data_IF_087813556490
#
_entry.id   IF_087813556490
#
_cell.length_a   1.000
_cell.length_b   1.000
_cell.length_c   1.000
_cell.angle_alpha   90.00
_cell.angle_beta   90.00
_cell.angle_gamma   90.00
#
_symmetry.space_group_name_H-M   'P 1'
#
loop_
_entity.id
_entity.type
_entity.pdbx_description
1 polymer ?
#
# COMPACT_ATOMS: atom_id res chain seq x y z
N UNK A 1 12.38 21.39 23.08
CA UNK A 1 12.43 20.43 21.75
C UNK A 1 11.92 19.20 22.01
N UNK A 2 10.97 18.62 21.62
CA UNK A 2 10.62 17.04 22.15
C UNK A 2 11.38 16.47 21.28
N UNK A 3 12.23 15.52 21.18
CA UNK A 3 13.61 14.96 20.40
C UNK A 3 12.43 14.11 19.82
N UNK A 4 12.24 14.13 18.58
CA UNK A 4 11.33 12.86 17.23
C UNK A 4 12.66 11.88 17.78
N UNK A 5 11.53 11.23 18.07
CA UNK A 5 12.12 9.72 18.47
C UNK A 5 12.15 9.10 16.97
N UNK A 6 12.66 8.38 16.61
CA UNK A 6 13.47 8.04 15.44
C UNK A 6 12.40 6.41 15.39
N UNK A 7 11.52 6.72 14.11
CA UNK A 7 10.87 5.72 14.25
C UNK A 7 11.26 4.24 13.09
N UNK A 8 11.06 2.91 13.67
CA UNK A 8 11.86 1.98 12.54
C UNK A 8 11.67 2.14 11.47
N UNK A 9 12.87 1.35 10.88
CA UNK A 9 12.92 1.64 9.12
C UNK A 9 11.47 1.08 8.82
N UNK A 10 10.79 1.53 7.87
CA UNK A 10 10.25 0.29 7.38
C UNK A 10 8.30 0.91 7.93
N UNK A 11 8.58 2.05 8.67
CA UNK A 11 7.65 2.57 9.70
C UNK A 11 6.85 4.38 8.61
N UNK A 12 6.14 3.98 8.38
CA UNK A 12 5.45 5.44 7.46
C UNK A 12 6.67 6.48 7.39
N UNK A 13 7.82 6.01 6.57
CA UNK A 13 8.72 7.02 5.73
C UNK A 13 7.82 7.51 4.71
N UNK A 14 8.21 9.06 4.87
CA UNK A 14 8.18 9.78 3.54
C UNK A 14 8.74 9.64 2.90
N UNK A 15 9.18 9.66 1.55
CA UNK A 15 10.46 9.97 0.46
C UNK A 15 9.60 10.31 -0.81
N UNK A 16 10.24 11.07 -1.72
CA UNK A 16 10.01 11.46 -3.02
C UNK A 16 10.80 10.57 -4.36
N UNK A 17 10.01 10.22 -4.75
CA UNK A 17 10.83 9.59 -6.12
C UNK A 17 10.37 10.50 -7.30
N UNK A 18 11.64 10.47 -8.49
CA UNK A 18 11.47 10.98 -9.68
C UNK A 18 10.64 10.87 -10.35
N UNK A 19 10.10 12.27 -10.84
CA UNK A 19 9.15 12.57 -11.74
C UNK A 19 8.33 13.05 -10.89
N UNK A 20 8.55 13.51 -9.93
CA UNK A 20 7.11 14.10 -9.04
C UNK A 20 6.43 13.15 -8.13
N UNK A 21 6.55 12.15 -7.84
CA UNK A 21 5.86 11.28 -7.47
C UNK A 21 6.69 11.01 -5.95
N UNK A 22 5.37 11.31 -5.30
CA UNK A 22 5.57 10.96 -3.33
C UNK A 22 5.37 9.39 -2.76
N UNK A 23 6.17 9.43 -2.07
CA UNK A 23 5.83 7.51 -1.66
C UNK A 23 6.07 7.75 -0.03
N UNK A 24 5.23 6.71 0.50
CA UNK A 24 4.99 6.30 1.99
C UNK A 24 5.32 4.59 2.08
N UNK A 25 6.11 4.55 2.82
CA UNK A 25 6.81 3.38 3.05
C UNK A 25 6.79 2.78 4.77
N UNK A 26 5.56 2.21 4.46
CA UNK A 26 5.14 1.21 5.83
C UNK A 26 4.88 -0.12 5.66
N UNK A 27 5.78 -0.69 5.70
CA UNK A 27 6.12 -1.98 5.83
C UNK A 27 6.72 -2.88 6.54
N UNK A 28 6.56 -2.42 7.87
CA UNK A 28 7.84 -2.78 9.01
C UNK A 28 6.73 -4.53 9.22
N UNK A 29 5.54 -4.05 9.90
CA UNK A 29 5.20 -4.50 10.00
C UNK A 29 3.25 -4.25 9.72
N UNK A 30 2.22 -4.94 9.63
CA UNK A 30 1.13 -4.97 9.12
C UNK A 30 -0.09 -5.86 10.10
N UNK A 31 -1.02 -5.07 10.68
CA UNK A 31 -1.93 -5.51 11.25
C UNK A 31 -3.35 -4.66 10.62
N UNK A 32 -4.50 -4.98 11.59
CA UNK A 32 -5.64 -4.51 11.01
C UNK A 32 -5.87 -3.34 11.71
N UNK A 33 -5.56 -2.95 12.78
CA UNK A 33 -5.91 -1.75 12.96
C UNK A 33 -4.73 -0.92 13.05
N UNK A 34 -3.45 -1.27 12.63
CA UNK A 34 -2.43 -0.31 11.85
C UNK A 34 -2.44 -0.36 10.19
N UNK A 35 -3.16 -0.98 9.99
CA UNK A 35 -3.13 -0.83 8.35
C UNK A 35 -4.51 0.49 8.46
N UNK A 36 -5.46 0.51 8.91
CA UNK A 36 -6.25 1.05 8.58
C UNK A 36 -5.84 2.50 9.11
N UNK A 37 -5.18 2.76 9.99
CA UNK A 37 -4.89 4.34 10.90
C UNK A 37 -3.81 4.36 9.67
N UNK A 38 -3.32 3.31 8.86
CA UNK A 38 -1.93 4.01 7.89
C UNK A 38 -2.49 4.77 7.03
N UNK A 39 -4.29 3.87 6.13
CA UNK A 39 -4.55 4.08 5.23
C UNK A 39 -5.48 5.61 5.85
N UNK A 40 -5.95 5.63 6.54
CA UNK A 40 -6.45 7.06 7.08
C UNK A 40 -5.46 8.56 7.17
N UNK A 41 -4.17 7.72 7.49
CA UNK A 41 -3.14 9.37 7.73
C UNK A 41 -2.69 9.35 5.41
N UNK A 42 -2.73 8.26 5.36
CA UNK A 42 -2.34 8.64 4.11
C UNK A 42 -3.11 9.32 3.08
N UNK A 43 -4.39 8.90 3.44
CA UNK A 43 -5.74 9.73 2.79
C UNK A 43 -5.58 11.27 3.34
N UNK A 44 -5.05 11.69 4.47
CA UNK A 44 -5.06 13.07 4.54
C UNK A 44 -3.89 13.85 4.02
N UNK A 45 -2.91 12.98 3.39
CA UNK A 45 -1.79 13.89 2.76
C UNK A 45 -2.31 14.20 1.16
N UNK A 46 -2.23 15.37 0.64
CA UNK A 46 -2.19 15.68 -0.91
C UNK A 46 -1.84 14.99 -1.53
N UNK A 47 -2.72 15.08 -2.72
CA UNK A 47 -1.78 13.81 -4.05
C UNK A 47 -3.47 14.09 -5.13
N UNK A 48 -2.42 13.56 -5.99
CA UNK A 48 -3.55 14.17 -7.43
C UNK A 48 -4.32 12.96 -7.29
N UNK A 49 -3.47 11.64 -7.46
CA UNK A 49 -4.13 10.37 -7.29
C UNK A 49 -3.63 9.64 -6.62
N UNK A 50 -4.24 8.90 -5.40
CA UNK A 50 -3.53 7.90 -4.64
C UNK A 50 -3.39 6.71 -4.61
N UNK A 51 -2.15 5.79 -4.79
CA UNK A 51 -2.50 4.37 -5.15
C UNK A 51 -1.74 3.82 -3.77
N UNK A 52 -2.16 3.04 -3.59
CA UNK A 52 -2.22 1.85 -2.33
C UNK A 52 -1.70 0.47 -3.10
N UNK A 53 -0.25 -0.09 -2.42
CA UNK A 53 0.45 -1.19 -2.76
C UNK A 53 0.15 -2.23 -1.33
N UNK A 54 -0.66 -3.51 -1.53
CA UNK A 54 -0.51 -3.88 -0.20
C UNK A 54 -0.25 -5.41 -0.18
N UNK A 55 0.66 -5.26 0.52
CA UNK A 55 1.23 -7.06 0.58
C UNK A 55 0.28 -7.80 1.02
N UNK A 56 -0.31 -7.71 2.14
CA UNK A 56 -1.22 -8.34 3.30
C UNK A 56 -0.62 -8.22 3.99
N UNK A 57 -1.48 -9.03 5.23
CA UNK A 57 -0.90 -9.05 6.93
C UNK A 57 -0.54 -10.82 7.08
N UNK A 58 -0.04 -11.17 8.32
CA UNK A 58 0.49 -12.19 8.32
C UNK A 58 0.03 -12.22 9.99
N UNK A 59 0.07 -14.04 9.97
CA UNK A 59 0.08 -14.48 11.46
C UNK A 59 -1.76 -14.29 12.33
N UNK A 60 -2.43 -13.82 11.16
CA UNK A 60 -3.74 -13.88 11.59
C UNK A 60 -4.83 -15.06 11.73
N UNK A 61 -4.19 -16.21 11.54
CA UNK A 61 -4.84 -17.40 11.51
C UNK A 61 -5.98 -17.35 11.10
N UNK A 62 -7.29 -18.24 11.35
CA UNK A 62 -8.41 -18.12 11.05
C UNK A 62 -9.42 -17.05 11.04
N UNK A 63 -8.57 -15.64 10.95
CA UNK A 63 -9.32 -14.52 10.97
C UNK A 63 -8.87 -13.81 10.04
N UNK A 64 -8.09 -14.29 9.52
CA UNK A 64 -7.25 -13.54 8.20
C UNK A 64 -8.18 -13.37 6.92
N UNK A 65 -9.02 -13.90 6.50
CA UNK A 65 -10.08 -13.71 5.13
C UNK A 65 -10.72 -12.15 5.85
N UNK A 66 -11.69 -12.44 7.12
CA UNK A 66 -12.15 -10.93 7.31
C UNK A 66 -11.53 -10.20 7.60
N UNK A 67 -10.10 -10.01 8.19
CA UNK A 67 -9.46 -8.55 8.28
C UNK A 67 -8.98 -7.95 6.92
N UNK A 68 -8.66 -8.84 6.05
CA UNK A 68 -8.21 -8.39 5.12
C UNK A 68 -9.48 -8.06 4.02
N UNK A 69 -10.49 -8.57 4.20
CA UNK A 69 -11.88 -7.91 3.75
C UNK A 69 -12.26 -6.76 4.32
N UNK A 70 -12.02 -6.35 5.53
CA UNK A 70 -11.75 -5.31 5.87
C UNK A 70 -11.55 -4.32 5.98
N UNK A 71 -9.89 -4.33 5.27
CA UNK A 71 -8.66 -3.72 4.67
C UNK A 71 -9.44 -2.78 3.32
N UNK A 72 -9.96 -4.17 2.60
CA UNK A 72 -10.80 -3.54 1.58
C UNK A 72 -11.98 -2.44 1.54
N UNK A 73 -12.72 -3.04 2.12
CA UNK A 73 -13.57 -2.11 2.72
C UNK A 73 -13.61 -0.83 2.60
N UNK A 74 -12.60 -0.35 3.78
CA UNK A 74 -11.91 0.92 3.96
C UNK A 74 -11.11 1.69 2.49
N UNK A 75 -10.90 1.38 1.48
CA UNK A 75 -10.10 1.90 0.91
C UNK A 75 -11.02 2.83 0.30
N UNK A 76 -12.14 2.42 -0.44
CA UNK A 76 -13.02 3.82 -1.14
C UNK A 76 -13.26 5.08 -0.13
N UNK A 77 -13.21 4.68 1.12
CA UNK A 77 -13.49 6.27 1.79
C UNK A 77 -12.59 6.69 2.47
N UNK A 78 -10.82 6.01 2.54
CA UNK A 78 -9.93 6.71 2.32
C UNK A 78 -9.73 6.94 1.10
N UNK A 79 -10.08 7.63 0.36
CA UNK A 79 -9.84 8.00 -1.39
C UNK A 79 -8.68 7.51 -1.89
N UNK A 80 -8.69 5.75 -2.19
CA UNK A 80 -7.41 5.41 -2.44
C UNK A 80 -8.10 5.08 -4.19
N UNK A 81 -7.29 5.99 -4.76
CA UNK A 81 -7.54 6.06 -6.50
C UNK A 81 -7.47 4.77 -6.77
N UNK A 82 -6.40 3.81 -7.10
CA UNK A 82 -5.88 2.87 -7.85
C UNK A 82 -5.31 1.90 -6.13
N UNK A 83 -5.34 0.32 -6.50
CA UNK A 83 -4.99 -0.77 -5.36
C UNK A 83 -4.57 -1.58 -6.12
N UNK A 84 -3.21 -2.04 -5.77
CA UNK A 84 -2.23 -3.37 -6.13
C UNK A 84 -2.56 -3.99 -4.64
N UNK A 85 -3.05 -5.13 -5.05
CA UNK A 85 -3.64 -6.19 -4.11
C UNK A 85 -2.56 -7.54 -4.30
N UNK A 86 -1.40 -7.98 -3.17
CA UNK A 86 -1.04 -9.23 -3.26
C UNK A 86 -0.75 -9.74 -1.92
N UNK A 87 -0.10 -11.56 -1.58
CA UNK A 87 -0.13 -11.72 -0.76
C UNK A 87 -1.44 -13.06 -0.90
N UNK A 88 -1.29 -13.92 0.26
CA UNK A 88 -2.01 -14.79 0.74
C UNK A 88 -3.76 -14.91 0.21
N UNK A 89 -4.29 -13.67 1.29
CA UNK A 89 -5.54 -13.38 1.33
C UNK A 89 -5.95 -12.13 0.48
N UNK A 90 -5.26 -11.91 -1.01
CA UNK A 90 -5.46 -10.98 -1.55
C UNK A 90 -6.77 -11.22 -2.24
N UNK A 91 -7.25 -11.91 -2.25
CA UNK A 91 -9.32 -12.42 -3.06
C UNK A 91 -9.70 -11.78 -1.90
N UNK A 92 -9.89 -12.29 -0.46
CA UNK A 92 -10.15 -11.19 0.34
C UNK A 92 -10.68 -9.60 0.50
N UNK A 93 -9.17 -8.84 0.52
CA UNK A 93 -8.99 -7.89 -0.05
C UNK A 93 -10.06 -7.21 -1.05
N UNK A 94 -9.68 -7.80 -2.24
CA UNK A 94 -10.12 -7.42 -3.70
C UNK A 94 -12.06 -7.35 -3.22
N UNK A 95 -11.89 -8.37 -2.43
CA UNK A 95 -14.08 -9.02 -2.08
C UNK A 95 -14.57 -7.85 -1.56
N UNK A 96 -13.80 -7.36 -0.43
CA UNK A 96 -14.03 -6.32 0.62
C UNK A 96 -14.38 -4.82 -0.15
N UNK A 97 -13.11 -4.68 -1.19
CA UNK A 97 -12.97 -3.07 -2.20
C UNK A 97 -14.14 -3.02 -2.73
N UNK A 98 -14.75 -4.34 -3.49
CA UNK A 98 -15.49 -4.50 -4.77
C UNK A 98 -16.81 -4.02 -3.75
N UNK A 99 -17.23 -5.04 -2.84
CA UNK A 99 -18.14 -4.80 -2.33
C UNK A 99 -18.19 -3.22 -1.41
N UNK A 100 -17.47 -2.45 -1.12
CA UNK A 100 -17.61 -1.08 -0.56
C UNK A 100 -17.69 -0.06 -2.02
N UNK A 101 -17.85 -0.52 -3.45
CA UNK A 101 -17.80 0.35 -4.17
C UNK A 101 -16.79 0.75 -5.12
N UNK A 102 -15.90 -0.27 -4.91
CA UNK A 102 -13.84 0.44 -5.57
C UNK A 102 -14.66 -0.49 -6.96
N UNK A 103 -14.08 0.80 -7.97
CA UNK A 103 -14.17 0.74 -9.20
C UNK A 103 -13.12 -1.28 -9.59
N UNK A 104 -13.68 -2.15 -10.34
CA UNK A 104 -13.13 -3.52 -10.33
C UNK A 104 -11.47 -3.04 -10.84
N UNK A 105 -12.06 -1.96 -12.00
CA UNK A 105 -10.43 -1.59 -12.92
C UNK A 105 -9.48 -0.50 -12.09
N UNK A 106 -10.17 -0.43 -11.24
CA UNK A 106 -9.18 0.37 -9.95
C UNK A 106 -8.42 -0.77 -9.22
N UNK A 107 -8.98 -1.95 -9.42
CA UNK A 107 -8.07 -3.17 -8.44
C UNK A 107 -7.02 -3.79 -9.56
N UNK A 108 -5.68 -3.52 -8.81
CA UNK A 108 -4.75 -4.27 -9.86
C UNK A 108 -4.15 -5.54 -9.00
N UNK A 109 -4.66 -6.80 -8.65
CA UNK A 109 -3.89 -8.00 -8.16
C UNK A 109 -2.16 -8.13 -8.69
N UNK A 110 -1.79 -8.86 -7.86
CA UNK A 110 -0.15 -8.71 -8.41
C UNK A 110 -0.04 -10.23 -7.83
N UNK A 111 1.00 -11.16 -8.71
CA UNK A 111 1.49 -11.82 -8.28
C UNK A 111 3.28 -12.29 -7.38
N UNK A 112 3.59 -10.85 -7.50
CA UNK A 112 5.20 -11.00 -7.24
C UNK A 112 5.11 -9.10 -7.34
N UNK A 113 6.57 -9.24 -6.45
CA UNK A 113 6.93 -7.66 -6.17
C UNK A 113 7.48 -7.24 -7.61
N UNK A 114 7.88 -7.74 -8.28
CA UNK A 114 8.32 -7.68 -9.28
C UNK A 114 7.27 -6.93 -10.53
N UNK A 115 6.08 -8.06 -10.77
CA UNK A 115 4.57 -7.67 -11.51
C UNK A 115 4.45 -6.28 -10.93
N UNK A 116 4.31 -6.14 -9.09
CA UNK A 116 3.60 -4.65 -8.62
C UNK A 116 4.83 -3.61 -9.65
N UNK A 117 6.08 -4.07 -8.69
CA UNK A 117 6.80 -2.97 -9.69
C UNK A 117 6.80 -2.41 -10.78
N UNK A 118 6.71 -3.46 -11.99
CA UNK A 118 6.70 -3.22 -13.38
C UNK A 118 5.19 -2.25 -13.65
N UNK A 119 4.18 -2.57 -13.02
CA UNK A 119 2.97 -1.63 -13.22
C UNK A 119 2.71 -0.60 -12.82
N UNK A 120 4.09 -0.19 -11.48
CA UNK A 120 4.01 0.86 -10.92
C UNK A 120 5.05 2.07 -12.31
N UNK A 121 5.85 1.41 -12.46
CA UNK A 121 6.77 1.79 -13.14
C UNK A 121 6.33 2.18 -15.02
N UNK A 122 5.21 1.39 -15.19
CA UNK A 122 4.15 2.27 -16.27
C UNK A 122 3.65 2.98 -16.58
N UNK A 123 2.90 2.78 -15.13
CA UNK A 123 1.65 3.73 -14.65
C UNK A 123 1.53 4.92 -14.08
N UNK A 124 2.35 4.90 -13.08
CA UNK A 124 2.72 6.26 -12.34
C UNK A 124 3.12 7.59 -12.68
N UNK A 125 2.70 8.29 -12.49
CA UNK A 125 3.15 9.64 -13.25
C UNK A 125 3.07 11.03 -12.02
N UNK A 126 3.19 12.04 -12.41
CA UNK A 126 3.17 13.14 -11.56
C UNK A 126 2.13 13.55 -10.94
N UNK A 127 2.01 13.50 -9.79
CA UNK A 127 1.59 13.94 -8.42
C UNK A 127 0.76 13.29 -7.93
N UNK A 128 1.36 11.56 -8.35
CA UNK A 128 0.81 10.67 -7.45
C UNK A 128 1.19 10.38 -5.98
N UNK A 129 0.87 9.80 -5.55
CA UNK A 129 1.15 9.40 -4.08
C UNK A 129 0.97 7.70 -4.07
N UNK A 130 1.78 7.18 -3.37
CA UNK A 130 1.95 5.91 -3.35
C UNK A 130 2.17 5.27 -1.90
N UNK A 131 1.59 4.47 -1.26
CA UNK A 131 1.56 3.43 -0.31
C UNK A 131 2.31 2.14 -0.37
N UNK A 132 3.12 1.74 0.30
CA UNK A 132 3.51 0.32 -0.24
C UNK A 132 3.13 -0.07 1.24
N UNK A 133 2.30 -1.10 1.80
CA UNK A 133 2.15 -1.78 3.20
C UNK A 133 1.81 -3.25 2.82
N UNK A 134 2.55 -3.84 4.11
CA UNK A 134 2.17 -5.15 3.94
C UNK A 134 3.22 -5.59 5.20
N UNK A 135 2.95 -6.50 5.98
CA UNK A 135 3.75 -7.53 6.85
C UNK A 135 5.51 -7.89 5.71
N UNK A 136 5.99 -7.71 6.94
CA UNK A 136 7.80 -8.18 6.43
C UNK A 136 7.93 -9.42 5.34
N UNK A 137 6.96 -10.61 5.97
CA UNK A 137 7.07 -11.83 5.19
C UNK A 137 7.11 -11.62 3.53
N UNK A 138 6.26 -10.28 3.06
CA UNK A 138 5.94 -10.03 2.24
C UNK A 138 7.05 -8.99 0.81
N UNK A 139 8.36 -8.57 1.69
CA UNK A 139 9.31 -8.19 1.30
C UNK A 139 9.15 -7.11 0.47
N UNK A 140 8.35 -6.09 0.97
CA UNK A 140 7.73 -4.43 0.00
C UNK A 140 9.17 -3.82 0.01
N UNK A 141 10.58 -4.07 0.14
CA UNK A 141 11.41 -3.47 0.46
C UNK A 141 12.25 -3.15 -1.11
N UNK A 142 11.81 -4.66 -1.63
CA UNK A 142 12.05 -5.24 -3.04
C UNK A 142 11.45 -3.96 -4.25
N UNK A 143 10.08 -3.60 -3.69
CA UNK A 143 9.03 -2.54 -4.50
C UNK A 143 9.93 -1.54 -4.52
N UNK A 144 10.29 -1.23 -3.16
CA UNK A 144 10.89 0.54 -2.46
C UNK A 144 12.00 0.66 -3.18
N UNK A 145 13.09 -0.65 -3.30
CA UNK A 145 14.42 -0.58 -3.86
C UNK A 145 14.42 -0.32 -5.67
N UNK A 146 13.39 -1.06 -6.40
CA UNK A 146 13.08 -1.11 -7.39
C UNK A 146 12.46 0.53 -7.92
N UNK A 147 11.70 0.89 -6.91
CA UNK A 147 11.39 2.31 -7.58
C UNK A 147 12.20 2.97 -7.64
N UNK A 148 13.44 3.55 -6.09
CA UNK A 148 14.67 3.97 -6.16
C UNK A 148 15.54 3.94 -7.40
N UNK A 149 15.83 2.99 -7.66
CA UNK A 149 16.92 2.47 -9.12
C UNK A 149 16.00 3.52 -10.39
N UNK A 150 15.07 3.47 -9.93
CA UNK A 150 14.74 4.49 -11.57
C UNK A 150 15.40 5.94 -12.14
N UNK A 151 15.75 5.98 -10.83
CA UNK A 151 16.78 7.66 -11.24
C UNK A 151 18.31 7.06 -12.06
N UNK A 152 18.27 6.27 -12.14
CA UNK A 152 19.98 6.25 -12.98
C UNK A 152 19.67 5.23 -14.27
#
# INVERSE_FOLDING_TARGET
>A
AIPKLALPAGRYERMSLPGGVQLVYDAYNASLSGTLATLRAFSAEPAARRIAVLGGMAELGGESPGMHEAIGTALPSCGIDVVLIGGEHADSTIRGAVRAGMDPLAIVPYESNAHAMQWLRVNMREGDSILLKGSRMYKMEEILGGLKALDT
#
